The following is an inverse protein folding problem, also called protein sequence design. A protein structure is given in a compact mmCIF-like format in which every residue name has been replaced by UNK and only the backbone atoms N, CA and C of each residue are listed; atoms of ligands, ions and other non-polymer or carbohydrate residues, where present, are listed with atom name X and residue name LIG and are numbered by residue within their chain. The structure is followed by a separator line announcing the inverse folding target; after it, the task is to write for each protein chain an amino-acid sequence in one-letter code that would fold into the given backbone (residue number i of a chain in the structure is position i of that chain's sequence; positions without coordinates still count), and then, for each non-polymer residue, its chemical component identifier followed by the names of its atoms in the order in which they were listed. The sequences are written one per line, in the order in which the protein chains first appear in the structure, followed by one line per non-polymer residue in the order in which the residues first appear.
data_IF_600843997627
#
_entry.id   IF_600843997627
#
_cell.length_a   1.000
_cell.length_b   1.000
_cell.length_c   1.000
_cell.angle_alpha   90.00
_cell.angle_beta   90.00
_cell.angle_gamma   90.00
#
_symmetry.space_group_name_H-M   'P 1'
#
loop_
_entity.id
_entity.type
_entity.pdbx_description
1 polymer ?
#
# COMPACT_ATOMS: atom_id res chain seq x y z
N UNK A 1 45.52 -19.47 21.53
CA UNK A 1 45.71 -18.36 20.46
C UNK A 1 44.63 -18.57 19.43
N UNK A 2 45.16 -19.35 18.75
CA UNK A 2 43.91 -20.07 17.17
C UNK A 2 42.62 -20.39 17.37
N UNK A 3 42.13 -20.76 18.62
CA UNK A 3 40.23 -21.35 19.06
C UNK A 3 40.05 -19.98 19.18
N UNK A 4 40.66 -18.43 19.39
CA UNK A 4 39.50 -17.57 19.87
C UNK A 4 39.62 -17.09 18.26
N UNK A 5 40.54 -17.08 17.41
CA UNK A 5 40.48 -16.38 16.02
C UNK A 5 39.00 -17.50 15.15
N UNK A 6 39.61 -18.59 15.34
CA UNK A 6 38.32 -19.41 14.71
C UNK A 6 36.64 -19.34 15.19
N UNK A 7 36.62 -18.60 16.51
CA UNK A 7 35.32 -18.54 17.02
C UNK A 7 35.11 -17.28 16.94
N UNK A 8 36.21 -16.37 16.41
CA UNK A 8 35.43 -14.97 15.99
C UNK A 8 34.86 -15.21 14.38
N UNK A 9 36.07 -15.56 13.19
CA UNK A 9 35.35 -15.93 11.84
C UNK A 9 34.38 -16.60 11.92
N UNK A 10 33.75 -17.65 12.29
CA UNK A 10 32.39 -18.28 13.05
C UNK A 10 31.59 -17.59 13.04
N UNK A 11 31.61 -16.54 13.95
CA UNK A 11 30.39 -15.60 14.65
C UNK A 11 30.26 -14.23 13.34
N UNK A 12 31.51 -14.30 12.77
CA UNK A 12 31.19 -13.39 11.78
C UNK A 12 30.48 -13.78 10.47
N UNK A 13 30.88 -14.97 9.95
CA UNK A 13 29.74 -15.81 9.22
C UNK A 13 28.30 -16.25 9.53
N UNK A 14 27.83 -16.08 10.52
CA UNK A 14 26.89 -16.10 11.13
C UNK A 14 25.84 -15.07 10.82
N UNK A 15 26.42 -13.85 11.18
CA UNK A 15 26.17 -12.67 11.30
C UNK A 15 26.22 -11.75 10.34
N UNK A 16 26.65 -12.43 9.08
CA UNK A 16 26.86 -11.85 7.96
C UNK A 16 25.54 -12.72 7.49
N UNK A 17 25.68 -13.79 7.40
CA UNK A 17 24.75 -15.18 6.92
C UNK A 17 22.87 -14.28 7.33
N UNK A 18 22.87 -14.24 8.37
CA UNK A 18 21.87 -13.55 9.17
C UNK A 18 21.40 -11.66 8.30
N UNK A 19 22.35 -11.61 7.87
CA UNK A 19 21.90 -10.52 7.05
C UNK A 19 21.42 -10.23 5.33
N UNK A 20 21.20 -11.67 5.15
CA UNK A 20 21.05 -12.25 3.49
C UNK A 20 19.59 -12.71 4.06
N UNK A 21 19.16 -12.95 4.89
CA UNK A 21 17.20 -13.16 5.50
C UNK A 21 16.55 -12.04 5.98
N UNK A 22 17.80 -10.86 6.11
CA UNK A 22 16.94 -9.80 6.88
C UNK A 22 16.23 -8.57 5.50
N UNK A 23 16.65 -9.39 4.37
CA UNK A 23 15.88 -8.55 3.02
C UNK A 23 14.35 -8.81 2.94
N UNK A 24 14.03 -8.04 3.64
CA UNK A 24 12.80 -8.09 3.76
C UNK A 24 12.12 -8.14 1.93
N UNK A 25 11.48 -8.82 1.30
CA UNK A 25 10.71 -9.13 0.11
C UNK A 25 9.80 -7.42 0.24
N UNK A 26 10.02 -7.50 -1.05
CA UNK A 26 9.28 -6.30 -1.50
C UNK A 26 7.83 -6.90 -1.77
N UNK A 27 7.39 -6.75 -0.53
CA UNK A 27 5.78 -7.25 -0.48
C UNK A 27 5.22 -6.11 -1.28
N UNK A 28 4.16 -6.17 -1.88
CA UNK A 28 3.63 -5.40 -3.09
C UNK A 28 2.43 -4.29 -2.00
N UNK A 29 2.93 -4.13 -1.51
CA UNK A 29 2.24 -2.72 -0.53
C UNK A 29 1.05 -2.22 -1.44
N UNK A 30 0.64 -2.36 -2.38
CA UNK A 30 -0.16 -1.88 -2.90
C UNK A 30 -0.84 -2.48 -3.93
N UNK A 31 -2.09 -3.31 -3.26
CA UNK A 31 -2.67 -4.50 -3.69
C UNK A 31 -4.40 -3.71 -4.26
N UNK A 32 -4.82 -4.70 -5.72
CA UNK A 32 -5.75 -4.11 -5.70
C UNK A 32 -7.08 -5.27 -5.50
N UNK A 33 -8.23 -4.91 -5.49
CA UNK A 33 -8.95 -6.10 -4.61
C UNK A 33 -10.01 -5.40 -5.88
N UNK A 34 -11.13 -6.37 -6.34
CA UNK A 34 -12.58 -6.29 -6.65
C UNK A 34 -13.79 -6.17 -5.49
N UNK A 35 -14.55 -5.16 -5.69
CA UNK A 35 -15.35 -5.29 -4.38
C UNK A 35 -16.80 -5.34 -5.26
N UNK A 36 -17.64 -6.51 -5.37
CA UNK A 36 -18.98 -6.57 -5.69
C UNK A 36 -19.91 -5.55 -4.75
N UNK A 37 -20.78 -4.77 -5.76
CA UNK A 37 -21.71 -3.82 -4.95
C UNK A 37 -23.09 -3.73 -4.90
N UNK A 38 -24.10 -5.03 -4.84
CA UNK A 38 -25.28 -4.82 -4.60
C UNK A 38 -26.20 -3.48 -5.12
N UNK A 39 -25.94 -2.12 -4.30
CA UNK A 39 -26.24 -1.25 -4.06
C UNK A 39 -26.22 -0.11 -5.70
N UNK A 40 -25.44 -0.84 -6.60
CA UNK A 40 -25.00 -0.14 -7.71
C UNK A 40 -25.61 -1.41 -8.87
N UNK A 41 -26.20 -2.08 -8.71
CA UNK A 41 -26.86 -3.46 -10.04
C UNK A 41 -28.08 -2.19 -10.47
N UNK A 42 -28.27 -2.52 -11.57
CA UNK A 42 -28.82 -1.35 -12.35
C UNK A 42 -29.33 -0.24 -12.35
N UNK A 43 -28.21 0.60 -11.79
CA UNK A 43 -27.80 1.81 -11.45
C UNK A 43 -28.04 2.51 -12.70
N UNK A 44 -29.02 3.93 -12.74
CA UNK A 44 -29.19 4.59 -13.92
C UNK A 44 -28.15 4.98 -14.78
N UNK A 45 -26.84 4.90 -14.07
CA UNK A 45 -25.79 5.72 -15.26
C UNK A 45 -25.21 3.95 -15.86
N UNK A 46 -25.93 3.16 -15.62
CA UNK A 46 -25.25 1.26 -16.26
C UNK A 46 -24.20 1.46 -15.82
N UNK A 47 -23.66 1.59 -14.32
CA UNK A 47 -22.40 1.80 -14.00
C UNK A 47 -22.02 0.12 -13.19
N UNK A 48 -20.55 -0.24 -13.91
CA UNK A 48 -20.25 -1.41 -13.67
C UNK A 48 -20.43 -1.75 -11.76
N UNK A 49 -21.26 -2.82 -11.40
CA UNK A 49 -21.39 -3.28 -9.47
C UNK A 49 -19.92 -3.80 -9.54
N UNK A 50 -18.89 -4.01 -10.15
CA UNK A 50 -17.88 -4.52 -9.93
C UNK A 50 -16.98 -3.55 -9.85
N UNK A 51 -15.95 -3.07 -8.65
CA UNK A 51 -15.63 -1.44 -8.81
C UNK A 51 -13.99 -1.96 -8.12
N UNK A 52 -13.04 -1.74 -8.46
CA UNK A 52 -11.73 -1.51 -8.17
C UNK A 52 -11.53 -0.74 -7.17
N UNK A 53 -10.50 -1.19 -5.89
CA UNK A 53 -9.61 -0.57 -4.64
C UNK A 53 -8.62 -1.10 -4.90
N UNK A 54 -7.77 -0.02 -4.85
CA UNK A 54 -6.13 0.23 -4.62
C UNK A 54 -6.48 0.19 -2.54
N UNK A 55 -5.60 -0.87 -1.89
CA UNK A 55 -5.21 -0.99 -0.94
C UNK A 55 -3.66 -1.00 -0.26
N UNK A 56 -3.23 0.12 0.33
CA UNK A 56 -2.39 0.31 1.04
C UNK A 56 -2.18 -0.64 2.51
N UNK A 57 -0.84 -1.07 2.20
CA UNK A 57 -0.60 -1.89 3.46
C UNK A 57 0.55 -1.48 4.73
N UNK A 58 0.72 -0.86 5.37
CA UNK A 58 2.12 -0.54 6.23
C UNK A 58 2.85 -1.65 6.23
N UNK A 59 4.48 -1.33 6.54
CA UNK A 59 5.36 -2.10 6.85
C UNK A 59 4.64 -2.82 7.84
N UNK A 60 5.36 -4.20 7.78
CA UNK A 60 5.70 -5.42 9.06
C UNK A 60 3.72 -5.78 8.69
N UNK A 61 2.87 -5.28 7.95
CA UNK A 61 1.70 -6.33 7.61
C UNK A 61 1.06 -7.67 7.56
N UNK A 62 2.40 -7.66 7.02
CA UNK A 62 2.17 -9.59 7.04
C UNK A 62 3.01 -10.55 7.71
N UNK A 63 3.70 -9.71 8.72
CA UNK A 63 4.60 -9.79 9.82
C UNK A 63 3.40 -10.78 10.93
N UNK A 64 3.96 -11.71 11.30
CA UNK A 64 3.20 -13.07 12.57
C UNK A 64 2.89 -12.29 13.51
N UNK A 65 4.18 -11.20 14.22
CA UNK A 65 3.76 -10.38 15.20
C UNK A 65 2.83 -9.73 15.47
N UNK A 66 2.08 -8.74 14.06
CA UNK A 66 1.04 -8.08 13.92
C UNK A 66 0.08 -8.84 13.30
N UNK A 67 -0.32 -9.89 13.57
CA UNK A 67 -1.29 -11.05 12.57
C UNK A 67 -2.85 -10.25 13.26
N UNK A 68 -2.51 -9.90 14.87
CA UNK A 68 -3.66 -9.34 15.40
C UNK A 68 -4.01 -7.89 15.36
N UNK A 69 -2.75 -7.14 14.73
CA UNK A 69 -2.79 -5.34 14.98
C UNK A 69 -3.69 -5.19 13.91
N UNK A 70 -4.92 -4.20 14.76
CA UNK A 70 -5.45 -3.66 14.24
C UNK A 70 -5.06 -1.96 13.75
N UNK A 71 -5.49 -1.57 12.58
CA UNK A 71 -4.77 -0.69 11.89
C UNK A 71 -6.18 0.38 11.49
N UNK A 72 -5.93 1.40 11.96
CA UNK A 72 -6.76 2.90 11.33
C UNK A 72 -7.10 3.03 9.89
N UNK A 73 -7.91 3.41 9.09
CA UNK A 73 -8.17 3.17 7.94
C UNK A 73 -8.70 4.09 7.29
N UNK A 74 -7.62 5.08 6.63
CA UNK A 74 -8.07 6.19 5.33
C UNK A 74 -8.85 5.56 4.02
N UNK A 75 -10.08 6.19 3.74
CA UNK A 75 -10.52 6.43 2.37
C UNK A 75 -10.10 7.46 2.01
N UNK A 76 -8.90 7.21 1.19
CA UNK A 76 -8.06 8.16 0.14
C UNK A 76 -9.05 8.19 -1.45
N UNK A 77 -9.67 9.54 -1.61
CA UNK A 77 -10.78 9.43 -3.27
C UNK A 77 -9.67 10.17 -3.92
N UNK A 78 -9.87 9.92 -4.94
CA UNK A 78 -9.60 10.97 -6.42
C UNK A 78 -10.67 11.96 -7.04
N UNK A 79 -10.04 12.65 -7.21
CA UNK A 79 -10.71 13.47 -8.35
C UNK A 79 -11.36 13.23 -9.35
N UNK A 80 -11.90 14.37 -10.11
CA UNK A 80 -12.63 14.11 -11.56
C UNK A 80 -11.69 13.74 -12.53
N UNK A 81 -12.16 13.12 -13.14
CA UNK A 81 -11.72 12.50 -14.29
C UNK A 81 -10.22 11.84 -13.85
N UNK A 82 -9.91 11.06 -12.91
CA UNK A 82 -9.58 10.29 -12.40
C UNK A 82 -10.24 8.84 -11.77
N UNK A 83 -9.01 7.91 -11.42
CA UNK A 83 -9.40 6.93 -11.10
C UNK A 83 -8.67 6.13 -9.81
N UNK A 84 -9.07 5.05 -9.05
CA UNK A 84 -8.61 4.20 -7.86
C UNK A 84 -6.79 3.98 -8.16
N UNK A 85 -5.96 4.34 -9.55
CA UNK A 85 -4.96 4.07 -9.72
C UNK A 85 -3.88 5.41 -9.50
N UNK A 86 -5.28 6.73 -9.10
CA UNK A 86 -4.27 8.01 -9.29
C UNK A 86 -3.25 8.17 -8.48
N UNK A 87 -3.07 7.45 -6.81
CA UNK A 87 -2.54 7.57 -6.24
C UNK A 87 -1.34 6.55 -6.16
N UNK A 88 -1.63 5.41 -6.85
CA UNK A 88 -0.57 4.13 -7.08
C UNK A 88 0.74 5.26 -8.11
N UNK A 89 -0.08 4.90 -8.80
CA UNK A 89 1.62 5.81 -10.18
C UNK A 89 1.60 7.26 -9.45
N UNK A 90 2.86 7.66 -9.06
CA UNK A 90 2.92 8.87 -9.38
C UNK A 90 3.26 10.00 -10.30
N UNK A 91 2.74 9.14 -11.25
CA UNK A 91 2.77 9.50 -12.62
C UNK A 91 1.54 10.79 -13.01
N UNK A 92 1.69 12.46 -12.35
CA UNK A 92 1.15 13.21 -12.93
C UNK A 92 1.53 13.99 -13.84
N UNK A 93 1.18 15.01 -14.47
CA UNK A 93 1.11 15.25 -16.00
C UNK A 93 2.44 15.37 -16.35
N UNK A 94 3.33 15.64 -14.83
CA UNK A 94 4.39 16.37 -15.28
C UNK A 94 5.78 15.82 -14.99
N UNK A 95 5.62 14.52 -14.87
CA UNK A 95 6.58 13.46 -15.21
C UNK A 95 7.59 13.17 -13.55
N UNK A 96 7.37 14.02 -12.24
CA UNK A 96 7.85 13.54 -11.22
C UNK A 96 6.47 13.27 -10.37
N UNK A 97 6.06 12.31 -9.43
CA UNK A 97 5.77 12.40 -8.63
C UNK A 97 5.38 11.41 -7.46
N UNK A 98 4.60 11.11 -6.38
CA UNK A 98 4.99 10.27 -5.37
C UNK A 98 4.08 9.26 -5.41
N UNK A 99 4.12 8.04 -5.28
CA UNK A 99 3.43 6.88 -5.03
C UNK A 99 3.33 7.39 -3.63
N UNK A 100 1.68 7.00 -2.84
CA UNK A 100 1.12 7.10 -2.00
C UNK A 100 1.53 5.99 -1.19
N UNK A 101 2.32 4.79 -1.58
CA UNK A 101 3.42 3.60 -0.76
C UNK A 101 4.30 4.61 -0.12
N UNK A 102 5.22 5.10 -1.07
CA UNK A 102 6.44 5.51 -0.78
C UNK A 102 5.91 7.08 0.24
N UNK A 103 5.07 7.86 0.23
CA UNK A 103 4.64 8.97 1.25
C UNK A 103 4.50 8.13 2.25
N UNK A 104 3.35 7.30 2.45
CA UNK A 104 3.38 6.78 4.03
C UNK A 104 4.50 6.06 4.70
N UNK A 105 5.09 5.57 3.83
CA UNK A 105 6.32 4.73 4.45
C UNK A 105 7.25 5.43 4.68
N UNK A 106 7.79 6.83 4.07
CA UNK A 106 8.77 7.47 4.95
C UNK A 106 8.20 8.20 5.61
N UNK A 107 6.83 8.53 5.95
CA UNK A 107 6.23 9.42 7.19
C UNK A 107 5.88 8.25 8.56
N UNK A 108 5.62 6.98 8.11
CA UNK A 108 5.49 6.42 8.89
C UNK A 108 7.22 5.77 9.84
N UNK A 109 7.91 5.83 8.78
CA UNK A 109 9.75 5.62 9.05
C UNK A 109 9.95 7.06 10.09
N UNK A 110 9.49 8.10 9.79
CA UNK A 110 9.71 9.59 10.44
C UNK A 110 9.16 9.66 11.74
N UNK A 111 8.32 8.62 12.26
CA UNK A 111 6.86 9.00 13.08
C UNK A 111 5.87 9.95 13.16
N UNK A 112 5.65 10.28 11.86
CA UNK A 112 5.05 11.77 11.58
C UNK A 112 3.47 10.98 11.67
N UNK A 113 3.21 10.00 11.50
CA UNK A 113 2.13 9.22 11.28
C UNK A 113 2.47 7.94 11.80
N UNK A 114 1.20 7.11 12.44
CA UNK A 114 1.31 5.53 12.80
C UNK A 114 0.61 4.81 11.73
N UNK A 115 1.26 3.30 11.54
CA UNK A 115 0.73 2.86 10.36
C UNK A 115 -0.74 2.09 10.19
N UNK A 116 -1.12 2.46 8.88
CA UNK A 116 -2.47 2.57 8.78
C UNK A 116 -2.60 1.90 7.61
N UNK A 117 -3.82 1.24 7.05
CA UNK A 117 -4.20 1.25 5.89
C UNK A 117 -5.00 2.35 4.71
N UNK A 118 -4.61 2.51 3.80
CA UNK A 118 -5.16 3.63 2.74
C UNK A 118 -5.65 2.83 1.54
N UNK A 119 -7.16 2.90 1.71
CA UNK A 119 -8.06 2.77 0.69
C UNK A 119 -8.55 3.73 -0.21
N UNK A 120 -8.57 3.02 -1.80
CA UNK A 120 -8.83 4.05 -2.70
C UNK A 120 -9.62 3.30 -3.72
N UNK A 121 -11.22 3.78 -3.35
CA UNK A 121 -11.94 3.46 -4.52
C UNK A 121 -11.73 3.87 -5.87
N UNK A 122 -12.39 3.35 -6.75
CA UNK A 122 -13.01 3.57 -7.60
C UNK A 122 -14.35 4.60 -7.33
N UNK A 123 -13.82 5.89 -7.62
CA UNK A 123 -15.00 6.82 -7.96
C UNK A 123 -15.59 6.90 -9.00
N UNK A 124 -15.15 6.69 -10.13
CA UNK A 124 -15.28 6.93 -11.35
C UNK A 124 -16.59 5.92 -11.99
N UNK A 125 -17.37 7.42 -12.48
CA UNK A 125 -18.89 6.63 -13.64
C UNK A 125 -18.67 7.10 -14.60
N UNK A 126 -19.90 7.07 -15.29
CA UNK A 126 -19.76 6.78 -17.35
C UNK A 126 -19.34 8.81 -17.08
N UNK A 127 -20.07 9.91 -16.22
CA UNK A 127 -19.42 11.20 -16.69
C UNK A 127 -17.84 11.14 -16.09
N UNK A 128 -16.63 10.17 -16.09
CA UNK A 128 -15.32 10.48 -15.46
C UNK A 128 -15.76 10.86 -13.91
N UNK A 129 -16.85 10.92 -12.90
CA UNK A 129 -16.51 11.58 -11.77
C UNK A 129 -18.12 10.85 -10.81
N UNK A 130 -17.43 10.48 -9.36
CA UNK A 130 -18.44 10.40 -8.44
C UNK A 130 -18.62 10.88 -7.20
N UNK A 131 -17.98 12.20 -7.27
CA UNK A 131 -18.72 13.03 -6.53
C UNK A 131 -18.45 14.30 -6.75
N UNK A 132 -18.94 15.33 -6.51
CA UNK A 132 -19.73 16.92 -6.76
C UNK A 132 -19.51 16.98 -7.98
N UNK A 133 -21.01 17.10 -8.46
CA UNK A 133 -21.27 18.45 -9.36
C UNK A 133 -23.06 18.34 -9.23
N UNK A 134 -23.42 19.23 -8.36
CA UNK A 134 -24.51 20.01 -8.49
C UNK A 134 -24.86 21.06 -9.24
#
# INVERSE_FOLDING_TARGET
MFYKTLIQFVLLTIFSASRLFAQATEENRLITVTVHSSALEGNLLNDSPDRNVNIYLPPGYYDEENSEKQYPVIYLLHGYDADYDLWRSGKYWLGKGWSIADVSDYLIEDETIQPMLIVMPSAKNRFNGSWCQF
#
